data_IF_666615740267
#
_entry.id   IF_666615740267
#
_cell.length_a   1.000
_cell.length_b   1.000
_cell.length_c   1.000
_cell.angle_alpha   90.00
_cell.angle_beta   90.00
_cell.angle_gamma   90.00
#
_symmetry.space_group_name_H-M   'P 1'
#
loop_
_entity.id
_entity.type
_entity.pdbx_description
1 polymer ?
#
# COMPACT_ATOMS: atom_id res chain seq x y z
N UNK A 1 22.54 -25.54 -5.50
CA UNK A 1 21.72 -24.22 -5.80
C UNK A 1 22.42 -23.44 -5.40
N UNK A 2 22.83 -22.02 -6.01
CA UNK A 2 24.11 -21.20 -5.50
C UNK A 2 23.09 -20.38 -4.53
N UNK A 3 23.72 -20.08 -2.89
CA UNK A 3 22.52 -19.25 -1.79
C UNK A 3 22.11 -17.99 -2.90
N UNK A 4 22.43 -17.53 -3.51
CA UNK A 4 21.49 -16.28 -4.24
C UNK A 4 20.36 -16.75 -4.76
N UNK A 5 20.51 -17.92 -5.33
CA UNK A 5 19.29 -18.26 -6.32
C UNK A 5 18.23 -18.61 -5.11
N UNK A 6 18.33 -19.06 -3.58
CA UNK A 6 17.47 -19.40 -2.82
C UNK A 6 17.24 -18.34 -2.29
N UNK A 7 17.15 -17.32 -2.11
CA UNK A 7 17.11 -16.22 -1.29
C UNK A 7 16.20 -15.63 -2.80
N UNK A 8 16.66 -15.39 -4.09
CA UNK A 8 16.38 -14.25 -5.24
C UNK A 8 15.39 -15.27 -5.46
N UNK A 9 15.15 -16.31 -5.70
CA UNK A 9 13.98 -16.96 -6.79
C UNK A 9 12.50 -16.36 -5.58
N UNK A 10 12.56 -16.86 -4.50
CA UNK A 10 11.39 -16.55 -3.69
C UNK A 10 11.11 -14.95 -3.85
N UNK A 11 12.12 -14.28 -3.44
CA UNK A 11 12.18 -12.75 -3.30
C UNK A 11 11.63 -12.36 -4.95
N UNK A 12 11.43 -12.84 -6.02
CA UNK A 12 10.67 -12.51 -6.90
C UNK A 12 9.21 -12.91 -7.23
N UNK A 13 9.08 -13.86 -6.25
CA UNK A 13 7.15 -14.24 -6.26
C UNK A 13 6.39 -13.03 -6.44
N UNK A 14 6.86 -11.97 -5.58
CA UNK A 14 5.88 -10.80 -5.07
C UNK A 14 5.69 -9.98 -6.27
N UNK A 15 6.95 -10.31 -7.22
CA UNK A 15 6.97 -8.95 -8.24
C UNK A 15 6.40 -10.07 -9.54
N UNK A 16 6.30 -11.02 -9.51
CA UNK A 16 5.57 -11.82 -10.77
C UNK A 16 3.87 -11.76 -10.64
N UNK A 17 3.48 -12.09 -8.64
CA UNK A 17 2.43 -12.04 -8.59
C UNK A 17 1.76 -10.37 -9.02
N UNK A 18 2.44 -9.40 -8.36
CA UNK A 18 2.18 -8.38 -8.41
C UNK A 18 1.53 -8.30 -10.23
N UNK A 19 2.60 -8.70 -11.14
CA UNK A 19 2.92 -7.86 -12.31
C UNK A 19 1.79 -9.21 -12.77
N UNK A 20 1.06 -10.14 -12.30
CA UNK A 20 0.09 -11.15 -13.03
C UNK A 20 -1.35 -10.47 -12.70
N UNK A 21 -1.34 -9.70 -11.57
CA UNK A 21 -2.47 -8.52 -10.93
C UNK A 21 -2.46 -7.41 -11.91
N UNK A 22 -2.12 -6.94 -12.14
CA UNK A 22 -1.34 -5.70 -12.77
C UNK A 22 -1.74 -5.79 -14.53
N UNK A 23 -1.85 -7.06 -15.10
CA UNK A 23 -2.40 -7.57 -16.41
C UNK A 23 -4.13 -7.78 -16.50
N UNK A 24 -4.54 -8.57 -15.14
CA UNK A 24 -6.41 -8.65 -15.39
C UNK A 24 -6.84 -6.90 -15.63
N UNK A 25 -6.44 -5.78 -15.41
CA UNK A 25 -7.05 -4.84 -16.43
C UNK A 25 -7.18 -4.60 -17.68
N UNK A 26 -6.22 -5.66 -18.48
CA UNK A 26 -6.09 -5.62 -19.60
C UNK A 26 -7.40 -6.30 -20.50
N UNK A 27 -7.61 -7.49 -19.43
CA UNK A 27 -8.90 -8.14 -19.91
C UNK A 27 -10.18 -8.19 -19.15
N UNK A 28 -10.37 -7.19 -18.25
CA UNK A 28 -11.32 -6.91 -17.09
C UNK A 28 -11.63 -5.32 -17.46
N UNK A 29 -13.15 -5.00 -17.53
CA UNK A 29 -13.58 -3.38 -17.67
C UNK A 29 -13.94 -2.91 -15.55
N UNK A 30 -13.12 -2.17 -15.34
CA UNK A 30 -12.51 -1.77 -14.40
C UNK A 30 -13.53 -0.39 -14.11
N UNK A 31 -13.78 -0.23 -12.61
CA UNK A 31 -14.42 0.43 -12.12
C UNK A 31 -14.34 1.59 -10.93
N UNK A 32 -14.51 1.94 -10.38
CA UNK A 32 -13.97 2.78 -8.78
C UNK A 32 -14.10 1.71 -8.02
N UNK A 33 -15.28 0.81 -7.60
CA UNK A 33 -15.89 0.11 -7.00
C UNK A 33 -14.83 -1.23 -7.07
N UNK A 34 -14.09 -1.35 -7.85
CA UNK A 34 -13.23 -2.87 -8.27
C UNK A 34 -11.63 -2.33 -7.30
N UNK A 35 -11.39 -0.81 -7.57
CA UNK A 35 -10.08 -0.28 -7.32
C UNK A 35 -10.18 -0.90 -5.71
N UNK A 36 -11.37 -0.14 -4.86
CA UNK A 36 -11.74 0.12 -3.55
C UNK A 36 -11.56 -1.56 -2.50
N UNK A 37 -12.05 -2.08 -3.75
CA UNK A 37 -12.47 -3.98 -2.93
C UNK A 37 -10.91 -4.50 -3.35
N UNK A 38 -10.21 -4.48 -4.57
CA UNK A 38 -8.77 -4.45 -4.10
C UNK A 38 -7.71 -3.91 -3.20
N UNK A 39 -8.01 -2.78 -2.94
CA UNK A 39 -7.06 -2.29 -1.94
C UNK A 39 -7.93 -2.83 -0.62
N UNK A 40 -8.54 -2.69 -0.26
CA UNK A 40 -9.54 -3.80 1.04
C UNK A 40 -9.09 -5.30 1.22
N UNK A 41 -8.96 -5.54 -0.08
CA UNK A 41 -8.59 -6.63 0.04
C UNK A 41 -7.39 -7.09 0.53
N UNK A 42 -6.05 -6.37 -0.64
CA UNK A 42 -4.71 -6.51 -0.06
C UNK A 42 -4.49 -6.17 1.37
N UNK A 43 -5.08 -4.90 1.48
CA UNK A 43 -4.51 -4.60 3.02
C UNK A 43 -5.21 -5.47 4.45
N UNK A 44 -6.34 -6.27 3.84
CA UNK A 44 -6.92 -7.24 4.81
C UNK A 44 -6.22 -8.41 4.61
N UNK A 45 -5.72 -9.14 3.66
CA UNK A 45 -4.56 -10.06 3.62
C UNK A 45 -3.23 -9.72 4.53
N UNK A 46 -2.68 -8.56 4.08
CA UNK A 46 -1.33 -7.93 4.73
C UNK A 46 -1.36 -8.02 6.32
N UNK A 47 -2.68 -7.24 6.95
CA UNK A 47 -3.28 -7.47 7.94
C UNK A 47 -3.24 -8.76 8.71
N UNK A 48 -3.34 -9.80 8.15
CA UNK A 48 -4.27 -11.41 8.09
C UNK A 48 -2.88 -12.04 8.45
N UNK A 49 -1.71 -11.45 7.43
CA UNK A 49 -0.34 -12.46 7.55
C UNK A 49 0.57 -11.96 8.42
N UNK A 50 0.26 -10.52 8.90
CA UNK A 50 1.08 -9.82 10.40
C UNK A 50 0.44 -10.29 11.51
N UNK A 51 -0.65 -10.44 11.37
CA UNK A 51 -1.06 -10.50 12.60
C UNK A 51 -1.17 -12.27 13.37
N UNK A 52 -1.44 -13.77 12.58
CA UNK A 52 -1.55 -14.32 12.50
C UNK A 52 0.30 -14.98 11.97
N UNK A 53 0.77 -14.65 11.31
CA UNK A 53 2.29 -15.31 11.11
C UNK A 53 3.48 -14.44 11.67
N UNK A 54 3.63 -13.08 10.90
CA UNK A 54 4.48 -12.35 11.93
C UNK A 54 4.61 -12.24 12.92
N UNK A 55 3.45 -11.68 13.69
CA UNK A 55 3.66 -11.11 14.79
C UNK A 55 3.92 -13.02 16.11
N UNK A 56 3.01 -13.63 15.90
CA UNK A 56 3.40 -14.47 16.86
C UNK A 56 5.17 -15.36 16.62
N UNK A 57 5.86 -14.93 15.55
CA UNK A 57 7.39 -15.87 15.25
C UNK A 57 7.49 -14.57 15.92
N UNK A 58 8.03 -13.74 16.13
CA UNK A 58 8.64 -12.21 16.79
C UNK A 58 8.16 -12.33 17.90
N UNK A 59 7.39 -13.61 18.73
CA UNK A 59 7.13 -13.08 20.11
C UNK A 59 8.11 -14.58 19.98
N UNK A 60 7.87 -15.33 20.07
CA UNK A 60 8.13 -16.66 19.92
C UNK A 60 10.25 -17.17 19.96
N UNK A 61 10.31 -15.78 18.87
CA UNK A 61 11.84 -15.98 19.12
C UNK A 61 12.58 -15.45 20.75
N UNK A 62 13.65 -16.15 20.87
CA UNK A 62 14.81 -15.91 22.04
C UNK A 62 16.16 -14.93 21.31
N UNK A 63 16.78 -14.15 21.87
CA UNK A 63 15.12 -13.41 23.20
C UNK A 63 14.08 -12.03 22.24
N UNK A 64 13.15 -12.07 22.23
CA UNK A 64 12.27 -11.44 22.22
C UNK A 64 12.56 -9.87 22.07
N UNK A 65 13.31 -9.60 22.39
CA UNK A 65 13.68 -8.05 22.54
C UNK A 65 14.49 -7.34 21.50
N UNK A 66 14.76 -8.31 20.40
CA UNK A 66 15.19 -7.69 19.11
C UNK A 66 14.21 -7.54 18.13
N UNK A 67 13.72 -8.48 17.97
CA UNK A 67 12.60 -8.57 16.86
C UNK A 67 11.71 -7.58 16.70
N UNK A 68 10.94 -7.80 18.27
CA UNK A 68 9.62 -6.92 18.36
C UNK A 68 9.63 -5.46 18.57
N UNK A 69 10.93 -4.79 19.08
CA UNK A 69 11.43 -3.27 18.42
C UNK A 69 11.96 -3.09 17.35
N UNK A 70 12.28 -4.07 16.41
CA UNK A 70 12.36 -3.97 14.87
C UNK A 70 11.15 -4.03 14.20
N UNK A 71 10.11 -4.79 14.78
CA UNK A 71 8.77 -4.65 14.16
C UNK A 71 8.21 -3.10 14.19
N UNK A 72 8.59 -2.68 15.54
CA UNK A 72 7.59 -1.15 15.84
C UNK A 72 8.32 -0.04 15.45
N UNK A 73 9.91 -0.57 14.78
CA UNK A 73 10.68 0.50 14.50
C UNK A 73 10.84 0.45 12.67
N UNK A 74 10.41 -0.64 12.07
CA UNK A 74 10.07 -0.84 10.43
C UNK A 74 8.25 -0.13 10.19
N UNK A 75 7.71 -0.06 11.23
CA UNK A 75 6.67 0.26 11.27
C UNK A 75 6.11 1.81 11.18
N UNK A 76 6.94 2.47 12.07
CA UNK A 76 7.37 3.74 12.37
C UNK A 76 8.12 4.12 11.07
N UNK A 77 9.13 3.55 10.56
CA UNK A 77 9.68 4.03 9.16
C UNK A 77 8.80 4.14 7.92
N UNK A 78 7.64 3.35 7.97
CA UNK A 78 6.64 3.35 7.09
C UNK A 78 5.82 4.27 7.41
N UNK A 79 5.58 4.74 8.21
CA UNK A 79 4.66 6.08 8.72
C UNK A 79 6.13 7.14 8.23
N UNK A 80 6.70 7.46 8.79
CA UNK A 80 7.75 8.58 8.29
C UNK A 80 8.48 8.92 6.90
N UNK A 81 8.11 7.30 6.24
CA UNK A 81 8.07 7.41 4.55
C UNK A 81 6.65 7.79 3.71
N UNK A 82 5.81 7.14 4.43
CA UNK A 82 4.10 7.87 4.03
C UNK A 82 3.87 9.56 4.17
N UNK A 83 4.27 10.14 5.88
CA UNK A 83 4.36 11.90 5.74
C UNK A 83 5.74 12.57 5.00
N UNK A 84 6.67 11.97 4.68
CA UNK A 84 7.47 12.40 3.50
C UNK A 84 7.18 12.40 2.34
N UNK A 85 6.00 11.57 1.75
CA UNK A 85 6.05 11.22 0.52
C UNK A 85 4.49 12.60 0.30
N UNK A 86 3.90 12.47 1.68
CA UNK A 86 2.69 13.70 0.91
C UNK A 86 2.84 14.86 1.31
N UNK A 87 4.37 15.22 2.23
CA UNK A 87 4.89 16.59 1.72
C UNK A 87 6.01 17.02 1.19
N UNK A 88 6.53 15.80 0.45
CA UNK A 88 6.59 16.06 -1.22
C UNK A 88 5.83 16.30 -2.13
N UNK A 89 4.23 15.91 -1.86
CA UNK A 89 3.27 15.82 -2.86
C UNK A 89 2.46 17.66 -2.54
N UNK A 90 2.87 17.81 -1.03
CA UNK A 90 2.23 19.47 -0.66
C UNK A 90 2.81 20.00 -1.30
N UNK A 91 3.81 20.50 -1.33
CA UNK A 91 5.23 21.48 -1.18
C UNK A 91 5.42 21.23 -3.32
N UNK A 92 4.66 20.49 -4.42
CA UNK A 92 5.06 20.02 -5.20
C UNK A 92 3.90 21.79 -6.11
N UNK A 93 4.80 22.61 -6.17
CA UNK A 93 4.14 23.61 -7.46
C UNK A 93 5.22 23.91 -8.44
N UNK A 94 4.91 22.69 -9.71
CA UNK A 94 5.13 23.00 -10.95
C UNK A 94 4.39 22.19 -11.93
N UNK A 95 3.29 22.44 -12.55
CA UNK A 95 3.61 21.96 -13.88
C UNK A 95 3.03 20.60 -14.54
N UNK A 96 3.21 19.40 -13.52
CA UNK A 96 2.72 17.87 -13.95
C UNK A 96 2.29 17.23 -12.77
N UNK A 97 1.62 16.36 -13.75
CA UNK A 97 0.48 15.31 -12.70
C UNK A 97 1.68 14.50 -11.66
N UNK A 98 1.84 14.56 -10.22
CA UNK A 98 2.62 14.23 -9.63
C UNK A 98 1.96 12.55 -8.80
N UNK A 99 0.88 12.65 -9.48
CA UNK A 99 0.07 11.53 -8.95
C UNK A 99 0.29 10.07 -9.66
N UNK A 100 0.77 10.02 -11.04
CA UNK A 100 1.46 8.52 -11.75
C UNK A 100 3.02 8.00 -10.55
N UNK A 101 3.75 9.41 -10.53
CA UNK A 101 4.73 9.15 -9.56
C UNK A 101 4.64 8.52 -8.11
N UNK A 102 3.46 8.92 -7.76
CA UNK A 102 3.55 8.61 -6.24
C UNK A 102 2.24 7.11 -5.92
N UNK A 103 1.96 6.64 -7.43
CA UNK A 103 1.57 5.18 -7.41
C UNK A 103 2.66 3.76 -8.00
N UNK A 104 3.86 4.99 -8.89
CA UNK A 104 5.05 4.02 -9.05
C UNK A 104 5.90 3.95 -7.39
N UNK A 105 5.97 5.04 -7.15
CA UNK A 105 6.70 4.85 -5.32
C UNK A 105 5.81 4.31 -4.48
N UNK A 106 4.39 4.19 -4.21
CA UNK A 106 4.22 3.29 -3.28
C UNK A 106 4.59 1.44 -4.03
N UNK A 107 3.97 1.49 -5.05
CA UNK A 107 3.97 0.35 -5.31
C UNK A 107 5.47 -0.27 -5.50
N UNK A 108 6.64 0.37 -5.41
CA UNK A 108 8.20 0.30 -5.31
C UNK A 108 8.62 -0.26 -4.23
N UNK A 109 8.10 0.54 -3.08
CA UNK A 109 8.15 0.43 -1.84
C UNK A 109 7.49 -0.54 -1.38
N UNK A 110 6.26 -1.35 -1.82
CA UNK A 110 6.06 -2.19 -1.28
C UNK A 110 6.18 -3.42 -1.53
N UNK A 111 7.03 -3.40 -3.34
CA UNK A 111 7.54 -4.99 -3.54
C UNK A 111 8.68 -4.74 -2.87
N UNK A 112 9.46 -4.11 -2.49
CA UNK A 112 11.18 -3.49 -2.34
C UNK A 112 10.39 -4.16 -0.12
N UNK A 113 9.07 -4.14 0.44
CA UNK A 113 9.34 -4.26 1.56
C UNK A 113 8.83 -5.93 1.41
N UNK A 114 8.52 -6.33 0.78
CA UNK A 114 7.72 -7.78 0.24
C UNK A 114 9.26 -8.71 -0.05
N UNK A 115 9.98 -8.09 -1.02
CA UNK A 115 11.49 -8.71 -1.27
C UNK A 115 12.49 -8.94 -0.16
N UNK A 116 12.39 -7.85 0.90
CA UNK A 116 13.55 -7.53 2.02
C UNK A 116 12.16 -8.87 2.89
N UNK A 117 11.21 -9.04 3.45
CA UNK A 117 10.48 -10.08 4.12
C UNK A 117 10.67 -11.58 3.68
N UNK A 118 10.14 -11.39 2.42
CA UNK A 118 10.68 -12.83 1.61
C UNK A 118 11.82 -13.22 1.55
N UNK A 119 13.47 -12.34 1.76
CA UNK A 119 14.26 -12.83 1.63
C UNK A 119 14.89 -13.06 2.91
N UNK A 120 14.16 -11.91 3.94
CA UNK A 120 15.05 -12.39 4.94
C UNK A 120 14.18 -14.05 6.06
N UNK A 121 12.98 -14.08 5.06
CA UNK A 121 12.25 -14.91 5.74
C UNK A 121 12.38 -15.93 5.05
N UNK A 122 13.69 -16.35 4.10
CA UNK A 122 14.88 -17.47 3.84
C UNK A 122 15.85 -18.29 4.82
N UNK A 123 16.14 -17.32 5.55
CA UNK A 123 16.65 -17.69 6.88
C UNK A 123 15.71 -18.44 8.43
N UNK A 124 14.65 -18.41 7.80
CA UNK A 124 13.41 -18.60 9.02
C UNK A 124 12.48 -19.05 8.91
N UNK A 125 11.51 -19.02 7.78
CA UNK A 125 10.27 -20.12 7.23
C UNK A 125 9.93 -19.25 5.85
N UNK A 126 9.44 -19.86 4.55
CA UNK A 126 9.03 -18.48 3.74
C UNK A 126 7.25 -18.43 3.75
N UNK A 127 7.37 -17.01 4.11
CA UNK A 127 6.15 -16.44 4.16
C UNK A 127 5.26 -15.94 2.61
N UNK A 128 5.24 -18.24 2.46
CA UNK A 128 4.00 -17.86 1.59
C UNK A 128 2.42 -17.04 1.49
N UNK A 129 2.23 -16.82 2.28
CA UNK A 129 1.21 -15.76 2.36
C UNK A 129 0.93 -14.28 2.38
N UNK A 130 2.08 -13.75 2.44
CA UNK A 130 2.28 -12.57 1.93
C UNK A 130 1.80 -12.41 0.22
N UNK A 131 2.81 -13.45 -0.68
CA UNK A 131 2.52 -13.45 -1.95
C UNK A 131 1.31 -12.92 -2.47
N UNK A 132 0.22 -13.46 -2.05
CA UNK A 132 -1.43 -13.71 -2.22
C UNK A 132 -1.98 -12.08 -1.73
N UNK A 133 -1.08 -11.27 -1.26
CA UNK A 133 -1.71 -9.63 -1.21
C UNK A 133 -1.06 -9.09 -2.98
N UNK A 134 -0.20 -9.51 -3.28
CA UNK A 134 0.34 -9.02 -4.76
C UNK A 134 -0.21 -8.57 -5.79
N UNK A 135 -1.40 -9.77 -6.05
CA UNK A 135 -2.01 -9.90 -6.88
C UNK A 135 -3.19 -8.60 -7.10
N UNK A 136 -3.86 -8.43 -5.54
CA UNK A 136 -4.88 -7.02 -5.48
C UNK A 136 -4.08 -5.80 -5.60
N UNK A 137 -3.05 -6.24 -5.04
CA UNK A 137 -2.03 -4.74 -5.10
C UNK A 137 -1.84 -4.71 -6.78
N UNK A 138 -1.01 -5.03 -7.18
CA UNK A 138 -0.96 -4.67 -9.03
C UNK A 138 -1.97 -4.67 -9.55
N UNK A 139 -2.97 -5.29 -9.79
CA UNK A 139 -4.70 -4.63 -9.82
C UNK A 139 -4.90 -3.18 -9.62
N UNK A 140 -4.47 -2.79 -8.41
CA UNK A 140 -4.95 -1.54 -7.77
C UNK A 140 -3.68 -0.65 -8.55
N UNK A 141 -2.39 -0.97 -8.59
CA UNK A 141 -1.87 0.20 -9.61
C UNK A 141 -1.90 0.40 -10.49
N UNK A 142 -2.05 -0.66 -11.60
CA UNK A 142 -2.65 -0.17 -13.02
C UNK A 142 -3.95 0.22 -12.89
N UNK A 143 -5.10 0.00 -12.24
CA UNK A 143 -6.28 0.80 -12.40
C UNK A 143 -6.19 1.96 -11.87
N UNK A 144 -5.33 2.57 -10.78
CA UNK A 144 -5.35 3.75 -10.31
C UNK A 144 -4.18 4.35 -11.42
N UNK A 145 -3.38 4.28 -11.94
CA UNK A 145 -2.67 5.03 -13.54
C UNK A 145 -3.66 4.41 -14.38
N UNK A 146 -4.79 4.12 -14.51
CA UNK A 146 -5.72 3.93 -15.80
C UNK A 146 -6.86 4.78 -15.42
N UNK A 147 -6.56 5.05 -13.98
CA UNK A 147 -8.32 6.36 -13.42
C UNK A 147 -7.72 7.16 -14.36
N UNK A 148 -8.98 8.16 -15.07
CA UNK A 148 -9.13 9.09 -15.55
C UNK A 148 -9.11 10.31 -14.35
N UNK A 149 -7.87 10.96 -14.16
CA UNK A 149 -8.37 12.16 -13.43
C UNK A 149 -8.73 11.86 -12.46
N UNK A 150 -8.39 11.14 -10.93
CA UNK A 150 -8.51 11.24 -9.95
C UNK A 150 -9.23 12.60 -9.37
N UNK A 151 -10.10 13.10 -9.07
CA UNK A 151 -10.74 13.74 -8.41
C UNK A 151 -10.19 13.85 -6.97
N UNK A 152 -9.23 14.75 -6.44
CA UNK A 152 -8.65 15.22 -5.35
C UNK A 152 -10.12 15.76 -4.51
N UNK A 153 -10.77 15.20 -3.98
CA UNK A 153 -11.60 15.81 -2.85
C UNK A 153 -10.64 15.10 -1.48
N UNK A 154 -10.10 16.10 -1.10
CA UNK A 154 -9.55 15.98 0.52
C UNK A 154 -11.37 16.64 0.84
N UNK A 155 -11.49 15.45 1.64
CA UNK A 155 -12.68 15.57 2.95
C UNK A 155 -13.33 16.79 3.12
N UNK A 156 -14.40 17.32 1.93
CA UNK A 156 -14.86 18.45 2.10
C UNK A 156 -15.45 18.62 3.20
N UNK A 157 -15.05 19.09 4.40
CA UNK A 157 -16.14 19.36 5.62
C UNK A 157 -17.32 20.40 5.15
N UNK A 158 -18.58 19.91 4.93
CA UNK A 158 -19.45 20.97 4.72
C UNK A 158 -19.35 21.89 5.06
N UNK A 159 -19.42 23.51 4.50
CA UNK A 159 -19.79 24.38 5.36
C UNK A 159 -21.13 24.49 5.68
N UNK A 160 -20.99 25.02 7.00
CA UNK A 160 -21.73 25.39 7.67
C UNK A 160 -22.57 26.40 7.30
N UNK A 161 -23.95 26.01 6.28
CA UNK A 161 -24.99 27.01 5.88
C UNK A 161 -25.50 27.32 6.87
N UNK A 162 -24.79 29.15 7.11
CA UNK A 162 -25.40 30.18 7.65
C UNK A 162 -26.92 30.42 7.48
N UNK A 163 -28.03 30.04 8.20
CA UNK A 163 -29.54 30.27 8.85
C UNK A 163 -29.81 31.53 7.80
N UNK A 164 -30.49 32.00 6.78
CA UNK A 164 -31.04 33.14 6.23
C UNK A 164 -31.45 33.82 7.38
N UNK A 165 -30.81 34.88 7.61
CA UNK A 165 -31.52 35.80 8.72
C UNK A 165 -32.95 36.54 7.92
N UNK A 166 -34.01 36.59 8.42
CA UNK A 166 -35.40 37.17 8.42
C UNK A 166 -35.20 38.16 8.46
N UNK A 167 -35.76 38.93 6.72
CA UNK A 167 -36.18 40.28 6.82
C UNK A 167 -36.96 40.88 7.11
N UNK A 168 -37.22 41.99 7.86
CA UNK A 168 -37.52 42.65 8.45
C UNK A 168 -38.33 43.36 7.41
N UNK A 169 -39.60 43.85 7.19
CA UNK A 169 -40.14 44.48 6.55
C UNK A 169 -40.09 45.47 7.12
N UNK A 170 -39.91 47.09 6.26
CA UNK A 170 -40.47 48.13 6.84
C UNK A 170 -42.45 48.40 6.21
N UNK A 171 -42.61 49.63 6.80
CA UNK A 171 -44.06 49.58 6.79
C UNK A 171 -44.56 50.65 6.02
#
# INVERSE_FOLDING_TARGET
>A
MSELATVLLPALVPAAANLTGGALPEVLLFSGRSLSVALHLATGIVIAVVGLELTPRALEADPVRVPMPALIAGAGLFLAVDRFAGYLQACGTAGGSAAPYAVYGGTALDLFGDGVLIGTGTVISPALGQASADPPEGFATTAALRAPGLPHCPFRRRPHRPYPARHRQPL
#
